data_IF_495203025763
#
_entry.id   IF_495203025763
#
_cell.length_a   1.000
_cell.length_b   1.000
_cell.length_c   1.000
_cell.angle_alpha   90.00
_cell.angle_beta   90.00
_cell.angle_gamma   90.00
#
_symmetry.space_group_name_H-M   'P 1'
#
loop_
_entity.id
_entity.type
_entity.pdbx_description
1 polymer ?
#
# COMPACT_ATOMS: atom_id res chain seq x y z
N UNK A 1 -22.52 16.62 5.57
CA UNK A 1 -22.94 15.35 4.56
C UNK A 1 -21.68 14.73 4.18
N UNK A 2 -21.53 13.54 4.64
CA UNK A 2 -21.03 12.74 4.03
C UNK A 2 -20.78 12.25 2.84
N UNK A 3 -20.03 12.43 2.03
CA UNK A 3 -19.90 11.61 0.69
C UNK A 3 -19.94 10.07 1.10
N UNK A 4 -20.75 9.50 0.19
CA UNK A 4 -19.79 7.97 -0.22
C UNK A 4 -18.89 7.81 -0.56
N UNK A 5 -17.78 7.56 -0.38
CA UNK A 5 -15.83 7.48 -1.21
C UNK A 5 -16.78 6.22 -2.09
N UNK A 6 -16.30 6.60 -3.63
CA UNK A 6 -16.83 5.47 -4.37
C UNK A 6 -16.48 4.25 -4.56
N UNK A 7 -16.90 3.19 -4.71
CA UNK A 7 -16.09 1.65 -4.63
C UNK A 7 -14.91 1.65 -5.19
N UNK A 8 -13.60 0.93 -4.75
CA UNK A 8 -12.45 1.68 -5.13
C UNK A 8 -12.79 -0.10 -6.23
N UNK A 9 -12.40 0.03 -7.52
CA UNK A 9 -12.39 -0.88 -8.51
C UNK A 9 -11.56 -2.30 -7.47
N UNK A 10 -12.22 -3.40 -7.39
CA UNK A 10 -11.33 -4.56 -6.74
C UNK A 10 -10.89 -5.09 -8.00
N UNK A 11 -9.15 -5.21 -6.99
CA UNK A 11 -8.13 -5.77 -7.66
C UNK A 11 -8.55 -7.64 -7.78
N UNK A 12 -7.76 -8.18 -9.08
CA UNK A 12 -8.40 -9.22 -9.66
C UNK A 12 -7.17 -10.67 -9.06
N UNK A 13 -6.92 -9.88 -7.75
CA UNK A 13 -5.56 -10.72 -7.56
C UNK A 13 -6.23 -10.34 -5.88
N UNK A 14 -6.81 -12.10 -5.40
CA UNK A 14 -7.03 -11.66 -3.90
C UNK A 14 -5.91 -11.78 -2.74
N UNK A 15 -6.04 -10.63 -1.58
CA UNK A 15 -4.49 -10.76 -0.63
C UNK A 15 -3.85 -9.63 -1.38
N UNK A 16 -4.26 -8.53 -2.55
CA UNK A 16 -3.55 -7.66 -3.11
C UNK A 16 -3.22 -6.53 -3.05
N UNK A 17 -1.23 -6.51 -2.78
CA UNK A 17 -0.83 -5.30 -1.81
C UNK A 17 -0.63 -4.62 -3.05
N UNK A 18 -1.14 -2.90 -2.77
CA UNK A 18 -0.18 -1.75 -3.24
C UNK A 18 0.52 -0.88 -3.05
N UNK A 19 1.09 -0.34 -3.82
CA UNK A 19 2.12 0.96 -3.23
C UNK A 19 1.19 2.06 -3.79
N UNK A 20 1.19 3.12 -3.44
CA UNK A 20 0.61 4.34 -3.95
C UNK A 20 0.86 5.86 -3.28
N UNK A 21 0.48 6.63 -3.50
CA UNK A 21 0.43 8.04 -3.30
C UNK A 21 -0.58 8.24 -2.38
N UNK A 22 -0.96 8.28 -0.99
CA UNK A 22 -2.18 8.60 -0.02
C UNK A 22 -3.26 9.83 -1.10
N UNK A 23 -4.30 9.28 -1.29
CA UNK A 23 -5.04 10.48 -1.62
C UNK A 23 -5.60 11.20 -0.80
N UNK A 24 -5.60 10.89 0.27
CA UNK A 24 -6.00 11.96 1.49
C UNK A 24 -4.88 11.76 2.80
N UNK A 25 -5.25 12.21 4.04
CA UNK A 25 -4.47 12.25 5.04
C UNK A 25 -5.79 11.67 6.32
N UNK A 26 -6.43 10.74 5.50
CA UNK A 26 -7.83 9.92 6.31
C UNK A 26 -7.10 8.38 7.31
N UNK A 27 -6.04 8.04 6.28
CA UNK A 27 -5.20 6.45 6.80
C UNK A 27 -4.31 6.59 7.91
N UNK A 28 -4.40 6.31 9.10
CA UNK A 28 -3.70 5.61 9.78
C UNK A 28 -2.43 4.24 10.06
N UNK A 29 -1.30 4.45 9.86
CA UNK A 29 -0.16 3.74 9.39
C UNK A 29 -0.32 2.37 10.65
N UNK A 30 -0.64 1.31 9.92
CA UNK A 30 -0.82 -0.31 11.57
C UNK A 30 0.57 -0.12 12.37
N UNK A 31 1.71 0.35 11.81
CA UNK A 31 2.87 -0.11 12.60
C UNK A 31 3.00 1.04 13.46
N UNK A 32 3.01 2.37 13.23
CA UNK A 32 4.06 3.07 13.96
C UNK A 32 2.01 3.88 14.62
N UNK A 33 0.86 3.93 14.54
CA UNK A 33 -0.66 4.35 14.47
C UNK A 33 -0.26 5.76 14.54
N UNK A 34 0.46 6.07 13.63
CA UNK A 34 0.79 7.66 13.21
C UNK A 34 -0.15 7.65 12.26
N UNK A 35 -0.58 9.01 11.45
CA UNK A 35 -1.44 9.58 10.09
C UNK A 35 -0.27 9.26 8.85
N UNK A 36 -0.66 9.41 7.94
CA UNK A 36 -0.36 8.88 6.67
C UNK A 36 -0.86 10.28 5.90
N UNK A 37 -0.02 11.29 5.74
CA UNK A 37 -0.38 12.53 4.59
C UNK A 37 -0.77 12.13 3.70
N UNK A 38 -1.53 13.06 3.10
CA UNK A 38 -1.91 13.28 1.73
C UNK A 38 -0.81 13.47 0.60
N UNK A 39 -0.89 12.48 -0.51
CA UNK A 39 0.47 12.56 -1.37
C UNK A 39 1.75 11.98 -0.63
N UNK A 40 1.75 10.91 0.63
CA UNK A 40 2.81 10.41 1.27
C UNK A 40 2.83 9.27 0.59
N UNK A 41 3.83 8.70 0.53
CA UNK A 41 3.99 7.06 0.03
C UNK A 41 4.09 6.03 0.71
N UNK A 42 3.05 5.63 0.35
CA UNK A 42 1.86 4.30 1.56
C UNK A 42 1.60 2.94 0.80
N UNK A 43 1.91 1.83 1.55
CA UNK A 43 1.92 0.30 0.84
C UNK A 43 0.85 0.18 1.91
N UNK A 44 -0.30 -0.76 1.35
CA UNK A 44 -1.52 -1.35 1.66
C UNK A 44 -1.88 -2.88 1.25
N UNK A 45 -1.93 -3.40 2.10
CA UNK A 45 -2.56 -5.29 1.38
C UNK A 45 -4.12 -5.22 2.22
N UNK A 46 -4.86 -5.26 1.09
CA UNK A 46 -6.75 -6.07 1.31
C UNK A 46 -6.79 -6.93 2.63
N UNK A 47 -7.28 -5.86 3.95
CA UNK A 47 -7.67 -6.78 4.80
C UNK A 47 -9.21 -7.19 4.90
N UNK A 48 -9.13 -8.22 4.11
CA UNK A 48 -10.91 -9.17 4.24
C UNK A 48 -11.01 -8.94 5.40
N UNK A 49 -11.87 -8.33 5.74
CA UNK A 49 -12.98 -8.74 7.20
C UNK A 49 -14.42 -8.85 6.65
N UNK A 50 -14.41 -9.74 5.85
CA UNK A 50 -16.19 -10.26 5.22
C UNK A 50 -16.64 -9.02 4.22
N UNK A 51 -18.21 -8.56 4.24
CA UNK A 51 -18.19 -8.08 3.15
C UNK A 51 -17.39 -6.08 2.97
N UNK A 52 -16.37 -5.83 3.44
CA UNK A 52 -16.17 -4.69 3.90
C UNK A 52 -14.36 -4.74 3.60
N UNK A 53 -14.80 -4.28 2.06
CA UNK A 53 -13.33 -4.08 1.36
C UNK A 53 -12.32 -2.82 2.24
N UNK A 54 -11.22 -2.90 3.32
CA UNK A 54 -10.39 -2.47 3.50
C UNK A 54 -8.91 -2.53 3.25
N UNK A 55 -8.06 -1.93 3.79
CA UNK A 55 -6.78 -1.95 3.06
C UNK A 55 -5.66 -1.58 4.93
N UNK A 56 -4.65 -2.42 5.03
CA UNK A 56 -3.72 -2.24 6.34
C UNK A 56 -2.69 -1.56 5.15
N UNK A 57 -3.09 0.04 5.48
CA UNK A 57 -2.31 1.17 5.24
C UNK A 57 -0.82 0.84 6.33
N UNK A 58 0.56 1.26 6.07
CA UNK A 58 1.57 1.52 6.45
C UNK A 58 2.06 2.84 5.84
N UNK A 59 2.99 3.62 6.20
CA UNK A 59 4.14 4.34 6.07
C UNK A 59 5.20 3.21 5.16
N UNK A 60 5.66 3.87 4.07
CA UNK A 60 6.30 2.61 2.92
C UNK A 60 7.76 2.95 4.29
N UNK A 61 8.37 3.38 4.94
CA UNK A 61 9.39 3.29 6.35
C UNK A 61 8.69 2.62 6.87
N UNK A 62 7.52 1.92 7.61
CA UNK A 62 7.06 1.23 8.57
C UNK A 62 6.57 0.04 7.55
N UNK A 63 7.04 -0.55 6.50
CA UNK A 63 6.73 -1.89 6.25
C UNK A 63 7.74 -2.55 6.63
N UNK A 64 7.43 -3.96 7.42
CA UNK A 64 8.68 -4.63 7.78
C UNK A 64 9.24 -5.66 6.38
N UNK A 65 10.73 -6.17 6.48
CA UNK A 65 10.75 -6.90 5.80
C UNK A 65 10.15 -7.86 5.60
N UNK A 66 9.79 -8.98 6.39
CA UNK A 66 9.02 -9.90 6.96
C UNK A 66 7.29 -9.68 5.44
N UNK A 67 6.44 -8.48 5.83
CA UNK A 67 5.30 -7.95 5.62
C UNK A 67 6.14 -8.15 3.80
N UNK A 68 6.97 -7.51 3.06
CA UNK A 68 7.19 -7.67 1.75
C UNK A 68 7.79 -8.76 1.31
N UNK A 69 8.52 -9.82 2.02
CA UNK A 69 8.38 -11.22 1.58
C UNK A 69 7.10 -12.12 1.71
N UNK A 70 6.28 -11.32 2.45
CA UNK A 70 4.52 -12.33 2.18
C UNK A 70 4.23 -11.81 0.96
N UNK A 71 4.63 -10.65 0.16
CA UNK A 71 3.90 -10.26 -0.97
C UNK A 71 4.34 -11.01 -2.13
N UNK A 72 6.04 -11.23 -1.89
CA UNK A 72 6.46 -12.42 -3.33
C UNK A 72 6.71 -11.80 -4.08
N UNK A 73 7.27 -10.84 -4.24
CA UNK A 73 7.89 -9.99 -5.40
C UNK A 73 7.17 -8.43 -5.68
N UNK A 74 7.72 -7.53 -6.32
CA UNK A 74 7.58 -6.34 -6.48
C UNK A 74 7.04 -6.42 -7.53
N UNK A 75 6.85 -7.51 -8.79
CA UNK A 75 5.78 -7.61 -9.75
C UNK A 75 4.20 -8.06 -9.39
N UNK A 76 4.00 -8.15 -8.45
CA UNK A 76 3.12 -7.87 -8.02
C UNK A 76 2.64 -7.19 -6.94
N UNK A 77 3.14 -6.59 -6.61
CA UNK A 77 2.34 -4.80 -6.25
C UNK A 77 2.19 -3.47 -7.13
N UNK A 78 0.89 -3.91 -7.00
CA UNK A 78 -0.26 -3.10 -7.34
C UNK A 78 0.43 -0.94 -7.82
N UNK A 79 -0.17 -0.47 -8.88
CA UNK A 79 0.25 0.37 -8.81
C UNK A 79 1.79 1.57 -8.66
N UNK A 80 2.72 0.40 -8.98
CA UNK A 80 4.26 0.86 -8.64
C UNK A 80 4.23 1.92 -10.20
N UNK A 81 3.38 1.50 -11.30
CA UNK A 81 3.63 1.91 -12.85
C UNK A 81 3.51 3.33 -12.88
N UNK A 82 2.67 3.87 -11.61
CA UNK A 82 1.88 5.12 -11.64
C UNK A 82 2.90 6.01 -10.19
N UNK A 83 4.02 5.62 -10.18
CA UNK A 83 4.76 6.52 -9.47
C UNK A 83 6.12 7.16 -9.79
N UNK A 84 6.91 8.34 -9.67
CA UNK A 84 7.50 8.83 -10.01
C UNK A 84 8.89 7.90 -9.74
N UNK A 85 9.97 7.94 -10.63
CA UNK A 85 10.84 7.40 -10.94
C UNK A 85 11.93 6.70 -9.57
N UNK A 86 11.88 8.11 -9.07
CA UNK A 86 12.84 7.98 -7.20
C UNK A 86 11.82 6.90 -7.13
N UNK A 87 10.71 6.95 -6.16
CA UNK A 87 10.25 6.15 -5.93
C UNK A 87 9.60 4.56 -6.22
N UNK A 88 9.83 4.36 -7.92
CA UNK A 88 10.11 3.16 -8.45
C UNK A 88 11.24 2.18 -8.06
N UNK A 89 12.48 2.88 -8.22
CA UNK A 89 13.99 2.43 -8.06
C UNK A 89 14.12 2.44 -6.58
N UNK A 90 13.26 3.38 -5.23
CA UNK A 90 13.50 2.80 -3.71
C UNK A 90 12.88 1.79 -3.72
N UNK A 91 11.59 1.09 -4.40
CA UNK A 91 10.88 -0.06 -4.27
C UNK A 91 11.74 -1.30 -4.82
N UNK A 92 12.46 -0.82 -5.98
CA UNK A 92 13.65 -1.77 -6.76
C UNK A 92 14.53 -2.32 -5.83
N UNK A 93 15.11 -1.41 -5.24
CA UNK A 93 16.32 -1.38 -4.29
C UNK A 93 16.01 -2.56 -3.25
N UNK A 94 14.71 -2.30 -2.83
CA UNK A 94 14.39 -2.31 -1.68
C UNK A 94 14.18 -4.04 -1.18
N UNK A 95 13.38 -4.51 -2.52
CA UNK A 95 13.02 -5.84 -2.55
C UNK A 95 14.07 -6.96 -3.38
N UNK A 96 15.56 -5.72 -4.43
CA UNK A 96 16.54 -6.22 -4.50
C UNK A 96 17.58 -6.55 -3.32
N UNK A 97 17.23 -5.89 -1.92
CA UNK A 97 17.77 -6.54 -0.62
C UNK A 97 17.38 -6.91 0.29
N UNK A 98 16.00 -7.97 -0.69
CA UNK A 98 15.34 -8.88 0.31
C UNK A 98 15.31 -10.38 -0.51
N UNK A 99 16.66 -10.61 -1.84
CA UNK A 99 16.69 -11.89 -2.18
C UNK A 99 17.81 -12.17 -1.19
#
# INVERSE_FOLDING_TARGET
MKGLGKAAKRHPIPNACCVHYANNGGAACRACKKGIAEKELRFGCDAHDGDWHSYHWHHWGCVTDELLRKVGGKERLWKVQRLDPKDKQMIEQRFERLK
#
